data_IF_946081821068
#
_entry.id   IF_946081821068
#
_cell.length_a   1.000
_cell.length_b   1.000
_cell.length_c   1.000
_cell.angle_alpha   90.00
_cell.angle_beta   90.00
_cell.angle_gamma   90.00
#
_symmetry.space_group_name_H-M   'P 1'
#
loop_
_entity.id
_entity.type
_entity.pdbx_description
1 polymer ?
#
# COMPACT_ATOMS: atom_id res chain seq x y z
N UNK A 1 18.34 -23.88 27.07
CA UNK A 1 16.96 -23.87 26.10
C UNK A 1 15.80 -23.06 26.40
N UNK A 2 16.12 -21.94 25.66
CA UNK A 2 15.36 -20.87 26.01
C UNK A 2 15.47 -20.14 24.79
N UNK A 3 14.70 -20.72 23.75
CA UNK A 3 14.30 -20.18 22.35
C UNK A 3 13.31 -18.62 22.59
N UNK A 4 13.36 -17.99 23.67
CA UNK A 4 12.96 -16.91 23.14
C UNK A 4 12.79 -15.98 21.74
N UNK A 5 12.13 -16.60 20.47
CA UNK A 5 12.23 -16.30 19.26
C UNK A 5 10.92 -14.71 19.67
N UNK A 6 11.77 -13.40 19.53
CA UNK A 6 11.17 -12.64 19.78
C UNK A 6 10.32 -12.40 18.35
N UNK A 7 9.06 -12.76 18.65
CA UNK A 7 8.10 -12.25 17.51
C UNK A 7 7.58 -10.95 17.78
N UNK A 8 8.03 -9.92 16.50
CA UNK A 8 8.08 -9.01 16.04
C UNK A 8 6.93 -9.19 15.59
N UNK A 9 5.96 -9.24 16.22
CA UNK A 9 4.14 -8.66 15.77
C UNK A 9 4.38 -6.98 15.31
N UNK A 10 4.00 -6.92 14.16
CA UNK A 10 3.63 -5.86 14.03
C UNK A 10 2.27 -5.31 14.32
N UNK A 11 2.72 -4.46 15.46
CA UNK A 11 1.95 -3.41 15.79
C UNK A 11 0.49 -3.28 15.40
N UNK A 12 -0.14 -3.97 16.99
CA UNK A 12 -1.35 -2.85 17.55
C UNK A 12 -0.88 -1.78 17.93
N UNK A 13 -0.45 -0.35 16.84
CA UNK A 13 -1.01 0.84 17.12
C UNK A 13 -1.80 1.89 16.29
N UNK A 14 -2.02 3.07 16.01
CA UNK A 14 -2.85 4.19 15.49
C UNK A 14 -2.06 4.17 14.33
N UNK A 15 -2.66 4.79 13.15
CA UNK A 15 -2.11 5.40 12.07
C UNK A 15 -1.05 6.03 12.09
N UNK A 16 -1.05 6.79 13.32
CA UNK A 16 -0.42 7.62 13.72
C UNK A 16 1.18 7.31 14.62
N UNK A 17 1.90 5.98 14.54
CA UNK A 17 2.61 5.40 14.77
C UNK A 17 3.92 4.34 13.36
N UNK A 18 3.14 4.34 12.95
CA UNK A 18 3.98 3.94 10.99
C UNK A 18 5.20 4.46 10.66
N UNK A 19 5.33 6.09 11.46
CA UNK A 19 6.47 6.63 11.23
C UNK A 19 7.44 6.33 11.99
N UNK A 20 7.30 5.65 13.22
CA UNK A 20 8.52 5.33 14.12
C UNK A 20 9.02 4.07 13.44
N UNK A 21 8.04 3.30 12.97
CA UNK A 21 8.37 2.00 12.34
C UNK A 21 9.52 2.34 11.39
N UNK A 22 9.09 2.91 10.42
CA UNK A 22 9.95 3.73 9.47
C UNK A 22 11.07 4.27 9.76
N UNK A 23 11.31 4.85 10.92
CA UNK A 23 12.62 5.64 11.24
C UNK A 23 13.52 4.16 12.04
N UNK A 24 13.01 3.46 12.60
CA UNK A 24 13.63 2.17 13.51
C UNK A 24 14.08 1.40 12.15
N UNK A 25 13.19 1.21 11.07
CA UNK A 25 13.82 0.23 10.18
C UNK A 25 14.53 0.70 8.97
N UNK A 26 14.58 1.79 9.74
CA UNK A 26 15.48 2.74 8.45
C UNK A 26 16.80 2.37 8.41
N UNK A 27 17.84 1.78 9.52
CA UNK A 27 19.16 1.38 9.33
C UNK A 27 18.95 0.15 8.40
N UNK A 28 18.41 -1.27 8.85
CA UNK A 28 18.30 -2.13 8.46
C UNK A 28 18.16 -2.02 6.84
N UNK A 29 17.08 -1.48 6.80
CA UNK A 29 16.17 -1.26 5.07
C UNK A 29 17.12 -1.17 4.16
N UNK A 30 17.97 -0.33 4.28
CA UNK A 30 19.08 -0.17 3.45
C UNK A 30 19.85 -1.23 2.91
N UNK A 31 19.67 -2.40 3.23
CA UNK A 31 20.19 -3.38 2.93
C UNK A 31 19.54 -4.54 2.25
N UNK A 32 19.93 -5.04 1.24
CA UNK A 32 19.21 -6.28 0.83
C UNK A 32 18.90 -7.15 1.57
N UNK A 33 20.08 -7.42 2.59
CA UNK A 33 19.60 -8.97 3.75
C UNK A 33 19.23 -8.40 4.83
N UNK A 34 19.46 -7.23 5.31
CA UNK A 34 18.30 -6.37 6.61
C UNK A 34 16.32 -6.91 5.83
N UNK A 35 16.51 -6.22 4.65
CA UNK A 35 15.00 -6.38 3.71
C UNK A 35 14.45 -8.00 3.63
N UNK A 36 15.34 -8.74 3.66
CA UNK A 36 14.59 -10.58 3.58
C UNK A 36 14.64 -10.60 5.33
N UNK A 37 15.29 -10.38 6.14
CA UNK A 37 15.42 -10.56 7.50
C UNK A 37 13.78 -10.12 8.28
N UNK A 38 14.27 -8.70 8.01
CA UNK A 38 12.45 -7.66 8.23
C UNK A 38 11.85 -8.55 7.63
N UNK A 39 11.29 -8.72 6.10
CA UNK A 39 10.67 -9.65 5.41
C UNK A 39 9.70 -10.77 6.63
N UNK A 40 10.48 -11.90 6.99
CA UNK A 40 10.31 -12.79 7.91
C UNK A 40 10.26 -12.54 9.27
N UNK A 41 10.53 -11.37 10.08
CA UNK A 41 10.04 -10.55 11.38
C UNK A 41 8.60 -10.03 11.15
N UNK A 42 8.68 -9.09 10.04
CA UNK A 42 7.45 -8.45 10.22
C UNK A 42 6.46 -9.72 9.47
N UNK A 43 5.65 -10.33 9.74
CA UNK A 43 4.72 -11.01 9.63
C UNK A 43 2.93 -10.61 10.42
N UNK A 44 1.85 -11.04 9.65
CA UNK A 44 0.93 -10.87 10.41
C UNK A 44 0.65 -12.37 11.38
N UNK A 45 -0.48 -11.74 12.32
CA UNK A 45 -0.80 -12.97 13.27
C UNK A 45 -1.36 -13.88 12.41
N UNK A 46 -2.08 -14.90 11.81
CA UNK A 46 -2.50 -16.17 11.69
C UNK A 46 -3.96 -15.61 11.39
N UNK A 47 -4.46 -15.18 12.60
CA UNK A 47 -6.00 -15.12 12.91
C UNK A 47 -6.14 -13.78 11.68
N UNK A 48 -5.39 -12.99 11.64
CA UNK A 48 -5.59 -11.44 11.25
C UNK A 48 -5.42 -12.49 9.17
N UNK A 49 -4.39 -12.91 9.16
CA UNK A 49 -4.67 -13.52 7.36
C UNK A 49 -5.81 -14.10 7.76
N UNK A 50 -6.34 -15.14 8.47
CA UNK A 50 -7.06 -16.00 8.21
C UNK A 50 -8.58 -15.25 8.18
N UNK A 51 -8.81 -14.09 8.96
CA UNK A 51 -10.22 -12.96 8.25
C UNK A 51 -9.72 -12.35 6.93
N UNK A 52 -8.12 -11.63 7.10
CA UNK A 52 -8.12 -11.03 5.70
C UNK A 52 -8.91 -11.89 4.25
N UNK A 53 -7.83 -13.21 4.36
CA UNK A 53 -8.28 -14.35 2.96
C UNK A 53 -9.79 -14.88 3.17
N UNK A 54 -10.58 -14.69 3.98
CA UNK A 54 -12.30 -14.73 4.51
C UNK A 54 -12.74 -13.95 3.90
N UNK A 55 -12.12 -12.36 3.80
CA UNK A 55 -12.91 -11.36 3.14
C UNK A 55 -12.91 -11.52 1.55
N UNK A 56 -11.34 -12.10 1.45
CA UNK A 56 -10.63 -11.93 -0.13
C UNK A 56 -12.13 -13.17 -0.71
N UNK A 57 -11.91 -14.12 -0.27
CA UNK A 57 -12.92 -15.13 -0.48
C UNK A 57 -14.56 -14.90 -0.91
N UNK A 58 -15.09 -13.86 -0.08
CA UNK A 58 -16.62 -13.39 -0.56
C UNK A 58 -16.24 -12.57 -1.78
N UNK A 59 -15.53 -12.34 -2.07
CA UNK A 59 -15.66 -11.03 -3.38
C UNK A 59 -14.89 -11.69 -4.68
N UNK A 60 -14.08 -12.80 -4.55
CA UNK A 60 -13.84 -13.41 -5.55
C UNK A 60 -14.68 -14.58 -6.03
N UNK A 61 -15.35 -14.34 -7.12
CA UNK A 61 -16.37 -15.24 -7.70
C UNK A 61 -15.66 -16.08 -8.80
N UNK A 62 -14.69 -15.75 -9.59
CA UNK A 62 -14.15 -16.93 -10.58
C UNK A 62 -12.77 -17.03 -10.07
N UNK A 63 -12.40 -18.31 -10.69
CA UNK A 63 -11.32 -19.33 -10.48
C UNK A 63 -10.20 -18.47 -10.78
N UNK A 64 -8.73 -18.68 -10.65
CA UNK A 64 -8.41 -17.99 -10.65
C UNK A 64 -8.06 -16.54 -11.47
N UNK A 65 -8.60 -16.01 -10.33
CA UNK A 65 -8.90 -14.23 -10.49
C UNK A 65 -7.80 -13.67 -9.99
N UNK A 66 -7.57 -12.40 -10.52
CA UNK A 66 -6.22 -12.09 -9.74
C UNK A 66 -6.69 -10.39 -8.80
N UNK A 67 -6.53 -10.17 -7.57
CA UNK A 67 -6.68 -9.36 -7.13
C UNK A 67 -5.92 -7.86 -6.57
N UNK A 68 -6.10 -7.04 -7.23
CA UNK A 68 -5.12 -6.03 -7.14
C UNK A 68 -5.94 -5.05 -6.11
N UNK A 69 -4.99 -4.99 -5.11
CA UNK A 69 -5.29 -3.77 -4.05
C UNK A 69 -5.09 -2.38 -4.34
N UNK A 70 -5.99 -1.21 -4.02
CA UNK A 70 -5.90 -0.28 -4.30
C UNK A 70 -5.95 0.56 -2.87
N UNK A 71 -4.72 1.41 -2.54
CA UNK A 71 -4.75 2.33 -1.30
C UNK A 71 -4.95 3.62 -1.51
N UNK A 72 -5.95 4.58 -1.33
CA UNK A 72 -6.22 5.97 -0.79
C UNK A 72 -6.04 6.64 0.14
N UNK A 73 -5.18 7.20 0.07
CA UNK A 73 -4.39 8.46 1.18
C UNK A 73 -5.51 9.88 0.63
N UNK A 74 -6.74 10.22 1.44
CA UNK A 74 -7.53 11.20 1.26
C UNK A 74 -7.05 12.01 3.09
N UNK A 75 -7.10 11.47 3.98
CA UNK A 75 -7.14 12.35 5.03
C UNK A 75 -5.78 13.18 4.99
N UNK A 76 -5.80 14.42 5.77
CA UNK A 76 -4.92 15.76 5.99
C UNK A 76 -4.54 16.04 4.66
N UNK A 77 -4.93 15.84 3.15
CA UNK A 77 -4.50 15.65 1.83
C UNK A 77 -3.99 17.30 1.64
N UNK A 78 -4.83 18.08 2.43
CA UNK A 78 -4.96 19.81 2.06
C UNK A 78 -3.65 20.00 2.85
N UNK A 79 -2.93 20.19 3.81
CA UNK A 79 -2.15 19.97 4.75
C UNK A 79 -0.84 19.70 4.24
N UNK A 80 -1.08 18.09 3.63
CA UNK A 80 0.18 17.81 2.99
C UNK A 80 0.13 18.39 1.42
N UNK A 81 -0.39 18.75 0.81
CA UNK A 81 -0.44 19.67 -0.04
C UNK A 81 0.09 20.64 0.04
N UNK A 82 -0.37 21.59 1.25
CA UNK A 82 0.63 23.24 1.39
C UNK A 82 1.67 22.55 1.54
N UNK A 83 1.96 21.72 2.20
CA UNK A 83 3.46 21.27 2.72
C UNK A 83 4.35 20.77 1.54
N UNK A 84 3.57 20.85 -0.20
CA UNK A 84 4.68 20.40 -0.90
C UNK A 84 3.99 19.16 -1.79
N UNK A 85 3.56 18.47 -1.02
CA UNK A 85 3.05 16.68 -1.12
C UNK A 85 1.82 17.04 -2.40
N UNK A 86 2.76 16.06 -3.52
CA UNK A 86 1.44 16.12 -4.62
C UNK A 86 1.11 14.54 -4.60
N UNK A 87 -0.31 14.50 -4.18
CA UNK A 87 -1.22 13.58 -4.20
C UNK A 87 -1.48 12.90 -5.87
N UNK A 88 -2.07 11.59 -5.63
CA UNK A 88 -2.49 11.09 -7.28
C UNK A 88 -3.52 11.05 -7.60
N UNK A 89 -3.78 12.03 -8.84
CA UNK A 89 -5.10 12.46 -9.26
C UNK A 89 -6.27 11.25 -9.76
N UNK A 90 -7.35 11.10 -10.15
CA UNK A 90 -7.55 9.97 -11.02
C UNK A 90 -7.18 9.60 -11.92
N UNK A 91 -6.60 10.04 -13.07
CA UNK A 91 -5.50 9.69 -14.15
C UNK A 91 -4.67 8.96 -13.53
N UNK A 92 -4.14 8.96 -12.87
CA UNK A 92 -3.26 7.61 -12.21
C UNK A 92 -3.62 6.23 -12.01
N UNK A 93 -4.97 6.38 -10.95
CA UNK A 93 -5.47 5.49 -10.37
C UNK A 93 -5.95 4.70 -12.24
N UNK A 94 -6.40 4.94 -13.08
CA UNK A 94 -7.34 4.65 -14.36
C UNK A 94 -5.76 4.11 -14.80
N UNK A 95 -4.94 4.39 -15.38
CA UNK A 95 -3.60 4.01 -16.04
C UNK A 95 -3.16 2.77 -15.16
N UNK A 96 -3.33 2.62 -14.01
CA UNK A 96 -2.75 1.88 -13.06
C UNK A 96 -3.45 0.40 -13.12
N UNK A 97 -5.48 0.88 -12.96
CA UNK A 97 -5.67 0.14 -12.99
C UNK A 97 -5.89 -0.52 -14.54
N UNK A 98 -6.19 -0.08 -15.55
CA UNK A 98 -5.48 -0.72 -17.17
C UNK A 98 -4.76 -1.27 -17.48
N UNK A 99 -3.23 -0.99 -16.70
CA UNK A 99 -2.41 -1.77 -16.73
C UNK A 99 -2.71 -3.35 -16.18
N UNK A 100 -3.23 -3.36 -15.03
CA UNK A 100 -3.73 -5.04 -14.77
C UNK A 100 -4.48 -5.63 -15.67
N UNK A 101 -5.66 -4.59 -16.04
CA UNK A 101 -6.42 -5.57 -16.75
C UNK A 101 -6.39 -5.51 -18.49
N UNK A 102 -4.90 -5.02 -18.86
CA UNK A 102 -4.60 -5.43 -20.12
C UNK A 102 -3.53 -6.88 -20.31
N UNK A 103 -3.45 -6.94 -18.30
CA UNK A 103 -2.65 -8.38 -18.78
C UNK A 103 -3.09 -9.45 -18.22
N UNK A 104 -4.56 -9.43 -17.13
CA UNK A 104 -5.12 -10.70 -16.15
C UNK A 104 -6.58 -10.19 -17.18
N UNK A 105 -7.32 -11.47 -17.64
CA UNK A 105 -8.59 -11.64 -17.80
C UNK A 105 -9.48 -11.36 -16.67
N UNK A 106 -8.95 -11.63 -15.15
CA UNK A 106 -10.17 -11.35 -14.73
C UNK A 106 -9.52 -10.80 -13.18
N UNK A 107 -9.83 -9.30 -13.02
CA UNK A 107 -9.02 -8.51 -12.41
C UNK A 107 -10.41 -8.12 -11.05
N UNK A 108 -10.38 -8.45 -9.77
CA UNK A 108 -10.68 -7.63 -8.61
C UNK A 108 -10.07 -6.71 -8.26
N UNK A 109 -10.79 -5.38 -8.21
CA UNK A 109 -9.79 -3.99 -7.50
C UNK A 109 -10.69 -4.31 -6.17
N UNK A 110 -9.55 -4.42 -4.86
CA UNK A 110 -10.12 -4.16 -3.56
C UNK A 110 -9.39 -2.49 -3.25
N UNK A 111 -10.77 -1.90 -2.65
CA UNK A 111 -10.24 -0.75 -2.30
C UNK A 111 -10.20 -0.47 -0.69
N UNK A 112 -9.05 -0.04 -0.06
CA UNK A 112 -8.81 0.84 1.34
C UNK A 112 -8.81 2.10 1.42
N UNK A 113 -9.36 3.02 2.01
CA UNK A 113 -9.12 4.36 2.11
C UNK A 113 -9.37 5.06 3.38
N UNK A 114 -8.20 6.43 3.75
CA UNK A 114 -8.81 6.78 5.13
C UNK A 114 -9.53 8.28 4.66
N UNK A 115 -10.54 8.59 3.98
CA UNK A 115 -11.47 9.43 3.43
C UNK A 115 -12.76 8.75 3.46
N UNK A 116 -13.75 9.34 3.07
CA UNK A 116 -15.01 8.94 3.25
C UNK A 116 -15.51 8.39 1.93
N UNK A 117 -16.49 7.60 1.94
CA UNK A 117 -17.09 6.79 0.56
C UNK A 117 -17.29 7.65 -0.70
N UNK A 118 -17.54 9.07 -0.09
CA UNK A 118 -17.59 9.88 -1.15
C UNK A 118 -16.51 10.33 -1.65
N UNK A 119 -15.43 10.47 -1.06
CA UNK A 119 -14.07 11.16 -1.14
C UNK A 119 -13.28 10.21 -1.88
N UNK A 120 -13.57 8.82 -1.64
CA UNK A 120 -12.67 7.60 -2.11
C UNK A 120 -13.25 7.36 -3.42
N UNK A 121 -14.58 7.54 -3.88
CA UNK A 121 -15.29 7.19 -5.21
C UNK A 121 -14.83 8.54 -6.12
N UNK A 122 -15.00 9.82 -5.82
CA UNK A 122 -14.61 10.77 -6.61
C UNK A 122 -13.04 11.03 -6.83
N UNK A 123 -12.03 10.21 -6.18
CA UNK A 123 -10.52 10.10 -6.32
C UNK A 123 -10.67 8.30 -7.26
N UNK A 124 -11.34 7.73 -7.55
CA UNK A 124 -11.27 6.40 -8.48
C UNK A 124 -11.64 6.95 -9.70
N UNK A 125 -11.37 6.85 -10.61
CA UNK A 125 -11.97 6.58 -11.90
C UNK A 125 -13.14 5.55 -11.99
N UNK A 126 -14.15 6.43 -12.84
CA UNK A 126 -15.38 5.84 -13.48
C UNK A 126 -15.09 4.77 -14.08
N UNK A 127 -15.96 3.66 -14.41
CA UNK A 127 -15.78 2.42 -15.21
C UNK A 127 -15.14 1.64 -14.85
N UNK A 128 -14.86 1.27 -13.87
CA UNK A 128 -14.28 -0.28 -12.92
C UNK A 128 -15.19 -0.38 -11.59
N UNK A 129 -15.12 -1.71 -11.60
CA UNK A 129 -15.88 -2.44 -10.74
C UNK A 129 -15.34 -2.24 -9.65
N UNK A 130 -14.77 -1.84 -8.39
CA UNK A 130 -14.02 -2.34 -7.18
C UNK A 130 -14.77 -2.52 -5.93
N UNK A 131 -14.53 -3.34 -4.83
CA UNK A 131 -15.13 -3.56 -3.55
C UNK A 131 -14.17 -2.90 -2.78
N UNK A 132 -15.17 -1.87 -1.74
CA UNK A 132 -14.52 -1.24 -0.34
C UNK A 132 -13.89 -2.25 0.65
N UNK A 133 -12.97 -2.21 1.50
CA UNK A 133 -12.52 -2.92 2.50
C UNK A 133 -13.39 -2.03 3.55
N UNK A 134 -14.58 -2.88 4.42
CA UNK A 134 -15.28 -2.38 5.11
C UNK A 134 -15.01 -2.38 6.71
N UNK A 135 -13.53 -2.72 6.92
CA UNK A 135 -12.49 -3.08 8.29
C UNK A 135 -12.62 -1.76 8.82
N UNK A 136 -12.85 -1.90 10.16
CA UNK A 136 -13.00 -0.83 11.02
C UNK A 136 -11.47 -0.83 11.80
N UNK A 137 -10.37 -2.12 11.29
CA UNK A 137 -9.13 -1.30 11.69
C UNK A 137 -7.84 -1.73 11.12
N UNK A 138 -7.05 -0.84 10.97
CA UNK A 138 -5.62 -0.36 9.90
C UNK A 138 -4.83 -1.38 10.02
N UNK A 139 -4.61 -2.33 10.96
CA UNK A 139 -3.87 -3.68 10.67
C UNK A 139 -4.90 -4.39 10.18
N UNK A 140 -5.88 -4.58 9.70
CA UNK A 140 -6.73 -5.95 9.09
C UNK A 140 -6.57 -5.49 7.60
N UNK A 141 -6.89 -3.67 7.08
CA UNK A 141 -7.12 -3.20 5.72
C UNK A 141 -5.28 -3.45 5.65
N UNK A 142 -4.29 -2.71 6.10
CA UNK A 142 -2.83 -3.63 5.73
C UNK A 142 -2.88 -4.74 5.22
N UNK A 143 -3.44 -5.93 6.48
CA UNK A 143 -3.31 -7.33 6.03
C UNK A 143 -3.78 -7.61 4.50
N UNK A 144 -5.14 -7.55 4.41
CA UNK A 144 -5.79 -7.38 3.14
C UNK A 144 -5.10 -6.96 2.33
N UNK A 145 -4.47 -5.68 2.18
CA UNK A 145 -4.21 -5.08 1.15
C UNK A 145 -2.78 -6.23 0.85
N UNK A 146 -1.58 -6.03 1.61
CA UNK A 146 -0.64 -6.99 1.77
C UNK A 146 -0.50 -8.68 0.94
N UNK A 147 -1.62 -8.99 1.42
CA UNK A 147 -2.70 -10.54 0.87
C UNK A 147 -3.14 -10.61 -0.66
N UNK A 148 -3.46 -9.33 -0.86
CA UNK A 148 -3.82 -9.33 -2.45
C UNK A 148 -2.55 -9.65 -3.75
N UNK A 149 -2.89 -9.87 -4.82
CA UNK A 149 -2.21 -10.15 -5.73
C UNK A 149 -0.79 -9.41 -6.04
N UNK A 150 -1.78 -8.41 -6.49
CA UNK A 150 -1.24 -6.66 -6.46
C UNK A 150 -1.12 -5.53 -5.93
N UNK A 151 -0.50 -4.97 -6.14
CA UNK A 151 -0.89 -3.16 -5.02
C UNK A 151 -1.10 -1.74 -6.41
N UNK A 152 -1.91 -1.32 -6.09
CA UNK A 152 -1.51 0.32 -6.84
C UNK A 152 -1.68 1.24 -5.37
N UNK A 153 -0.78 1.65 -5.15
CA UNK A 153 -0.11 2.68 -3.97
C UNK A 153 -0.20 4.09 -4.24
N UNK A 154 -0.95 4.83 -2.72
CA UNK A 154 -0.76 5.89 -3.05
C UNK A 154 0.33 6.49 -2.43
N UNK A 155 0.49 7.89 -1.84
CA UNK A 155 1.57 8.68 -1.18
C UNK A 155 1.57 8.28 0.49
N UNK A 156 2.36 8.16 1.11
CA UNK A 156 2.00 8.39 2.63
C UNK A 156 2.85 6.72 3.21
N UNK A 157 2.92 6.75 4.42
CA UNK A 157 3.86 5.27 4.65
C UNK A 157 2.74 4.24 4.95
N UNK A 158 1.53 4.40 5.26
CA UNK A 158 0.41 3.49 5.30
C UNK A 158 0.73 2.94 3.76
N UNK A 159 0.81 3.67 2.75
CA UNK A 159 0.50 3.05 1.22
C UNK A 159 1.92 2.28 1.00
N UNK A 160 3.01 2.87 1.37
CA UNK A 160 4.19 2.36 1.20
C UNK A 160 4.34 0.50 1.95
N UNK A 161 4.29 0.47 3.42
CA UNK A 161 4.02 -0.69 4.46
C UNK A 161 3.01 -1.88 3.18
N UNK A 162 2.23 -1.00 2.90
CA UNK A 162 1.13 -2.19 2.58
C UNK A 162 1.37 -2.63 0.87
N UNK A 163 2.58 -1.75 0.36
CA UNK A 163 3.52 -2.17 -0.54
C UNK A 163 4.57 -2.54 -0.85
N UNK A 164 5.63 -2.71 0.48
CA UNK A 164 6.39 -3.54 0.73
C UNK A 164 6.09 -4.72 1.37
N UNK A 165 4.86 -4.52 1.81
CA UNK A 165 4.64 -6.78 2.25
C UNK A 165 3.78 -7.31 1.12
N UNK A 166 3.15 -6.40 0.37
CA UNK A 166 2.55 -7.44 -1.01
C UNK A 166 4.02 -7.85 -1.63
N UNK A 167 3.69 -9.45 -2.15
CA UNK A 167 5.05 -9.73 -2.89
C UNK A 167 4.58 -10.07 -4.22
N UNK A 168 3.51 -9.25 -4.76
CA UNK A 168 3.33 -8.92 -6.14
C UNK A 168 4.20 -7.70 -7.06
N UNK A 169 3.71 -7.31 -7.57
CA UNK A 169 3.44 -5.54 -8.45
C UNK A 169 2.89 -4.65 -7.91
N UNK A 170 3.48 -3.67 -7.29
CA UNK A 170 3.64 -2.59 -6.82
C UNK A 170 3.69 -1.64 -7.89
N UNK A 171 2.26 -1.38 -8.09
CA UNK A 171 2.58 0.39 -9.39
C UNK A 171 2.20 1.57 -8.22
N UNK A 172 3.39 2.46 -8.27
CA UNK A 172 3.53 3.81 -7.52
C UNK A 172 3.05 4.92 -7.94
N UNK A 173 3.12 5.81 -7.51
CA UNK A 173 2.54 7.14 -8.40
C UNK A 173 3.75 8.23 -8.53
N UNK A 174 4.35 8.11 -9.28
CA UNK A 174 5.79 8.91 -9.93
C UNK A 174 5.43 10.51 -10.62
N UNK A 175 5.66 11.08 -9.49
CA UNK A 175 5.59 12.69 -9.40
C UNK A 175 6.58 13.29 -10.52
N UNK A 176 6.81 14.06 -11.43
CA UNK A 176 7.84 14.35 -12.44
C UNK A 176 7.93 16.20 -11.59
N UNK A 177 8.60 16.30 -11.10
CA UNK A 177 9.42 17.60 -10.52
C UNK A 177 10.62 17.80 -11.73
N UNK A 178 10.71 18.85 -12.95
CA UNK A 178 11.49 19.39 -13.50
C UNK A 178 12.54 20.48 -12.86
N UNK A 179 11.64 20.91 -11.83
CA UNK A 179 12.35 22.17 -10.69
C UNK A 179 12.16 22.02 -9.20
N UNK A 180 12.24 20.28 -8.39
CA UNK A 180 12.10 20.33 -7.62
C UNK A 180 13.05 19.24 -7.29
N UNK A 181 14.41 19.48 -6.15
CA UNK A 181 15.15 18.79 -5.73
C UNK A 181 14.23 17.32 -5.12
N UNK A 182 14.78 16.11 -6.07
CA UNK A 182 14.41 14.97 -5.32
C UNK A 182 13.91 14.28 -4.14
N UNK A 183 14.68 15.09 -2.99
CA UNK A 183 15.04 15.10 -1.67
C UNK A 183 13.96 15.84 -1.04
N UNK A 184 12.97 17.07 -1.71
CA UNK A 184 12.46 18.20 -0.84
C UNK A 184 10.91 18.14 -0.12
N UNK A 185 10.45 16.98 -0.18
CA UNK A 185 9.47 16.15 0.59
C UNK A 185 10.22 15.47 1.78
N UNK A 186 9.91 15.92 2.96
CA UNK A 186 10.27 15.45 4.29
C UNK A 186 9.61 13.69 4.27
N UNK A 187 8.44 13.57 3.99
CA UNK A 187 8.04 12.29 3.73
C UNK A 187 8.43 11.61 2.37
N UNK A 188 8.94 12.11 1.64
CA UNK A 188 9.84 11.24 0.34
C UNK A 188 10.79 11.08 0.84
N UNK A 189 11.83 11.67 2.08
CA UNK A 189 13.31 10.97 3.20
C UNK A 189 12.24 9.95 4.15
N UNK A 190 11.67 9.89 4.64
CA UNK A 190 11.08 8.58 5.36
C UNK A 190 10.64 7.32 4.29
N UNK A 191 9.73 7.52 3.21
CA UNK A 191 9.53 6.67 2.44
C UNK A 191 10.98 6.16 1.47
N UNK A 192 11.42 4.84 1.99
CA UNK A 192 12.82 4.73 0.97
C UNK A 192 12.58 4.70 0.17
N UNK A 193 13.75 5.87 -0.83
CA UNK A 193 13.36 5.58 -2.51
C UNK A 193 14.17 4.21 -2.84
N UNK A 194 13.30 3.60 -2.88
CA UNK A 194 14.02 1.88 -3.13
C UNK A 194 14.39 1.68 -4.55
N UNK A 195 15.67 1.39 -4.64
CA UNK A 195 16.25 1.04 -5.85
C UNK A 195 16.08 -0.38 -6.10
N UNK A 196 15.15 -1.31 -4.63
CA UNK A 196 15.23 -2.78 -4.60
C UNK A 196 14.16 -3.09 -4.62
N UNK A 197 12.51 -2.45 -5.11
CA UNK A 197 11.59 -2.83 -4.82
C UNK A 197 11.33 -3.49 -6.42
N UNK A 198 11.91 -2.91 -7.63
CA UNK A 198 11.25 -3.22 -8.23
C UNK A 198 9.95 -2.95 -8.97
N UNK A 199 9.30 -2.01 -8.08
CA UNK A 199 8.06 -1.40 -8.14
C UNK A 199 8.03 -0.33 -9.48
N UNK A 200 6.84 -0.60 -10.41
CA UNK A 200 6.53 0.24 -11.39
C UNK A 200 6.45 1.74 -11.68
N UNK A 201 6.62 2.56 -11.50
CA UNK A 201 6.74 4.39 -11.70
C UNK A 201 4.83 3.91 -12.55
N UNK A 202 4.14 4.75 -12.47
CA UNK A 202 3.54 5.28 -13.13
C UNK A 202 3.17 7.08 -12.88
N UNK A 203 2.60 7.99 -13.98
CA UNK A 203 2.19 9.04 -14.18
C UNK A 203 0.83 9.07 -14.51
N UNK A 204 0.41 10.27 -14.18
CA UNK A 204 -1.43 10.38 -14.92
C UNK A 204 -1.21 10.96 -16.16
#
# INVERSE_FOLDING_TARGET
>A
MNDSKTEMVIFASPRDKLPALSIAVGAEYHQPAGQESLRKELTFNKDIITSARHFLEQIILKPNAITVAIHLRLKDKIYWQQAGLIFPPPGYFRKAMEYFLSRDNHVYFVVSSDGTNTESRNRLPSGFDYVFVHDKTPYMDLAILAICDHIIISRGTFSWWAGWLNRGITIYYKYNHLNYNESSSVLDSYMPKDKYNHWIPMRH
#
